data_IF_427340841984
#
_entry.id   IF_427340841984
#
_cell.length_a   1.000
_cell.length_b   1.000
_cell.length_c   1.000
_cell.angle_alpha   90.00
_cell.angle_beta   90.00
_cell.angle_gamma   90.00
#
_symmetry.space_group_name_H-M   'P 1'
#
loop_
_entity.id
_entity.type
_entity.pdbx_description
1 polymer ?
#
# COMPACT_ATOMS: atom_id res chain seq x y z
N UNK A 1 6.08 -50.27 -54.39
CA UNK A 1 7.59 -49.80 -53.34
C UNK A 1 7.33 -48.40 -53.20
N UNK A 2 7.36 -47.64 -54.34
CA UNK A 2 6.98 -45.91 -54.49
C UNK A 2 6.18 -45.47 -53.36
N UNK A 3 5.14 -45.85 -53.66
CA UNK A 3 4.16 -45.37 -51.90
C UNK A 3 4.51 -45.67 -51.09
N UNK A 4 4.94 -46.31 -50.87
CA UNK A 4 5.79 -46.84 -49.02
C UNK A 4 6.74 -45.74 -48.85
N UNK A 5 7.43 -45.52 -50.14
CA UNK A 5 8.45 -44.19 -49.73
C UNK A 5 8.15 -43.44 -49.85
N UNK A 6 6.89 -42.99 -50.45
CA UNK A 6 6.45 -41.73 -50.35
C UNK A 6 5.70 -41.50 -49.36
N UNK A 7 4.89 -42.30 -48.86
CA UNK A 7 4.23 -42.37 -47.18
C UNK A 7 5.36 -42.48 -46.19
N UNK A 8 6.19 -42.86 -46.28
CA UNK A 8 7.74 -42.87 -44.97
C UNK A 8 8.34 -41.62 -45.24
N UNK A 9 8.33 -40.80 -46.53
CA UNK A 9 8.93 -39.67 -46.38
C UNK A 9 8.27 -38.73 -46.08
N UNK A 10 6.43 -38.35 -46.56
CA UNK A 10 5.53 -37.32 -45.87
C UNK A 10 5.40 -37.35 -44.17
N UNK A 11 5.29 -38.80 -44.40
CA UNK A 11 5.67 -39.33 -42.44
C UNK A 11 7.01 -38.57 -41.87
N UNK A 12 8.23 -38.97 -42.31
CA UNK A 12 9.23 -37.97 -41.71
C UNK A 12 8.96 -36.09 -41.66
N UNK A 13 8.83 -35.96 -42.85
CA UNK A 13 8.43 -34.68 -42.99
C UNK A 13 7.66 -33.98 -41.96
N UNK A 14 6.52 -34.92 -41.82
CA UNK A 14 5.58 -34.60 -40.92
C UNK A 14 6.14 -34.49 -39.22
N UNK A 15 6.52 -35.60 -39.23
CA UNK A 15 7.10 -35.54 -37.68
C UNK A 15 8.33 -34.56 -37.38
N UNK A 16 9.08 -34.42 -38.77
CA UNK A 16 10.18 -32.95 -39.01
C UNK A 16 9.52 -31.81 -38.15
N UNK A 17 8.37 -31.86 -39.00
CA UNK A 17 7.50 -30.10 -38.74
C UNK A 17 7.21 -30.18 -37.45
N UNK A 18 6.62 -30.90 -37.06
CA UNK A 18 5.98 -31.17 -35.78
C UNK A 18 6.86 -30.97 -34.84
N UNK A 19 8.32 -31.69 -34.66
CA UNK A 19 9.85 -31.11 -34.04
C UNK A 19 9.71 -29.45 -33.56
N UNK A 20 9.85 -29.26 -35.20
CA UNK A 20 10.21 -28.10 -35.06
C UNK A 20 9.08 -26.86 -34.45
N UNK A 21 8.32 -26.93 -34.40
CA UNK A 21 6.83 -26.81 -34.10
C UNK A 21 6.98 -26.60 -32.29
N UNK A 22 7.30 -27.88 -32.04
CA UNK A 22 7.23 -28.41 -30.40
C UNK A 22 8.74 -27.54 -29.60
N UNK A 23 10.01 -27.34 -30.96
CA UNK A 23 10.89 -26.76 -30.21
C UNK A 23 10.81 -25.19 -30.12
N UNK A 24 9.86 -24.78 -31.50
CA UNK A 24 9.84 -23.55 -30.99
C UNK A 24 8.67 -22.83 -29.90
N UNK A 25 8.11 -23.54 -29.71
CA UNK A 25 6.83 -23.35 -28.89
C UNK A 25 8.00 -23.89 -27.23
N UNK A 26 8.37 -24.10 -27.40
CA UNK A 26 9.14 -24.77 -25.87
C UNK A 26 10.06 -23.86 -25.48
N UNK A 27 10.57 -23.11 -26.51
CA UNK A 27 12.05 -21.86 -26.56
C UNK A 27 11.02 -20.26 -26.32
N UNK A 28 10.17 -20.22 -26.85
CA UNK A 28 8.96 -19.31 -27.03
C UNK A 28 8.27 -19.55 -24.87
N UNK A 29 8.09 -20.12 -24.72
CA UNK A 29 7.19 -20.76 -23.24
C UNK A 29 8.67 -20.56 -22.73
N UNK A 30 10.03 -20.65 -22.26
CA UNK A 30 11.24 -21.07 -21.44
C UNK A 30 11.44 -19.38 -21.73
N UNK A 31 11.38 -18.39 -22.59
CA UNK A 31 11.54 -17.08 -22.79
C UNK A 31 10.85 -16.36 -21.77
N UNK A 32 9.39 -16.82 -22.08
CA UNK A 32 8.25 -15.94 -20.82
C UNK A 32 8.47 -17.08 -19.62
N UNK A 33 8.36 -17.92 -19.20
CA UNK A 33 8.87 -18.15 -17.89
C UNK A 33 10.25 -17.43 -17.58
N UNK A 34 10.83 -17.21 -18.20
CA UNK A 34 12.42 -16.28 -17.63
C UNK A 34 11.90 -14.78 -17.45
N UNK A 35 11.36 -14.03 -18.18
CA UNK A 35 10.57 -12.71 -17.92
C UNK A 35 9.56 -12.55 -17.35
N UNK A 36 8.79 -13.92 -16.90
CA UNK A 36 7.96 -13.62 -15.55
C UNK A 36 8.91 -13.60 -14.37
N UNK A 37 9.55 -14.73 -14.16
CA UNK A 37 10.92 -14.75 -13.09
C UNK A 37 11.27 -13.66 -12.61
N UNK A 38 12.08 -12.96 -14.13
CA UNK A 38 12.64 -11.13 -13.91
C UNK A 38 11.70 -10.18 -13.10
N UNK A 39 10.50 -10.75 -13.51
CA UNK A 39 9.48 -9.77 -13.30
C UNK A 39 9.11 -9.87 -12.09
N UNK A 40 9.04 -11.06 -11.53
CA UNK A 40 8.41 -11.22 -10.07
C UNK A 40 9.49 -10.94 -9.29
N UNK A 41 11.01 -11.13 -9.47
CA UNK A 41 11.87 -10.75 -8.56
C UNK A 41 12.26 -9.50 -8.45
N UNK A 42 11.88 -8.77 -9.59
CA UNK A 42 12.08 -6.77 -9.42
C UNK A 42 10.78 -6.46 -9.05
N UNK A 43 9.43 -6.84 -9.28
CA UNK A 43 8.20 -6.41 -8.36
C UNK A 43 9.01 -6.37 -7.03
N UNK A 44 8.73 -7.88 -6.15
CA UNK A 44 9.19 -7.69 -4.64
C UNK A 44 10.22 -6.33 -4.36
N UNK A 45 11.20 -6.02 -4.98
CA UNK A 45 12.39 -5.12 -4.61
C UNK A 45 11.30 -3.33 -4.97
N UNK A 46 10.37 -3.75 -6.14
CA UNK A 46 9.77 -1.93 -5.59
C UNK A 46 8.61 -2.55 -4.63
N UNK A 47 8.04 -3.45 -4.46
CA UNK A 47 7.07 -3.56 -3.49
C UNK A 47 7.95 -3.11 -2.40
N UNK A 48 8.99 -3.56 -1.77
CA UNK A 48 9.53 -2.92 -0.55
C UNK A 48 9.88 -1.69 -0.54
N UNK A 49 10.15 -1.01 -1.44
CA UNK A 49 10.77 -0.02 -1.91
C UNK A 49 9.47 1.00 -1.68
N UNK A 50 8.66 0.71 -2.07
CA UNK A 50 6.94 1.68 -2.21
C UNK A 50 6.48 1.49 -0.84
N UNK A 51 6.54 0.35 0.14
CA UNK A 51 6.38 0.56 1.60
C UNK A 51 7.31 1.09 2.19
N UNK A 52 8.08 1.26 1.99
CA UNK A 52 9.50 1.82 2.37
C UNK A 52 9.06 3.22 2.40
N UNK A 53 8.56 4.28 1.38
CA UNK A 53 8.15 5.00 0.85
C UNK A 53 6.72 5.72 1.74
N UNK A 54 6.21 4.45 1.70
CA UNK A 54 5.28 4.60 2.21
C UNK A 54 5.37 5.24 4.10
N UNK A 55 5.86 4.41 4.23
CA UNK A 55 6.62 4.47 6.33
C UNK A 55 7.51 5.81 5.73
N UNK A 56 8.17 6.12 4.68
CA UNK A 56 8.66 7.76 5.25
C UNK A 56 7.58 8.84 4.85
N UNK A 57 6.88 8.80 4.29
CA UNK A 57 5.92 9.69 4.02
C UNK A 57 5.09 10.01 5.21
N UNK A 58 4.65 8.95 6.17
CA UNK A 58 4.04 8.59 7.49
C UNK A 58 5.00 9.12 8.64
N UNK A 59 6.21 9.26 8.34
CA UNK A 59 6.90 9.97 9.35
C UNK A 59 6.68 11.50 9.44
N UNK A 60 6.63 11.78 7.82
CA UNK A 60 6.58 13.18 7.52
C UNK A 60 5.06 13.99 8.23
N UNK A 61 4.45 13.14 7.85
CA UNK A 61 2.87 13.16 8.42
C UNK A 61 2.94 13.92 9.77
N UNK A 62 3.61 12.74 10.42
CA UNK A 62 3.71 12.68 11.99
C UNK A 62 4.45 14.09 12.30
N UNK A 63 5.38 14.38 11.93
CA UNK A 63 6.25 15.93 12.03
C UNK A 63 5.45 17.55 11.91
N UNK A 64 4.31 17.02 10.83
CA UNK A 64 3.53 18.03 10.77
C UNK A 64 2.30 18.18 11.47
N UNK A 65 1.63 17.16 11.91
CA UNK A 65 0.88 16.94 12.62
C UNK A 65 1.24 17.17 14.30
N UNK A 66 2.59 17.32 14.63
CA UNK A 66 3.03 17.61 15.71
C UNK A 66 2.99 19.39 15.72
N UNK A 67 3.62 19.44 14.75
CA UNK A 67 4.12 21.34 14.50
C UNK A 67 2.29 21.70 14.69
N UNK A 68 1.78 21.04 13.82
CA UNK A 68 0.20 21.64 13.86
C UNK A 68 -0.07 21.48 14.98
N UNK A 69 -0.22 20.34 15.98
CA UNK A 69 -1.06 20.18 17.26
C UNK A 69 0.43 21.65 18.45
N UNK A 70 1.18 21.79 17.84
CA UNK A 70 2.19 22.77 18.86
C UNK A 70 1.99 24.39 18.76
N UNK A 71 1.41 24.63 17.72
CA UNK A 71 0.55 25.80 16.86
C UNK A 71 -0.69 25.66 17.91
N UNK A 72 -2.03 24.85 17.15
CA UNK A 72 -3.23 24.98 18.33
C UNK A 72 -3.24 25.05 19.56
N UNK A 73 -2.04 24.52 20.42
CA UNK A 73 -2.11 24.39 21.71
C UNK A 73 -1.93 25.95 22.01
N UNK A 74 -0.52 26.50 21.64
CA UNK A 74 -0.67 27.87 21.80
C UNK A 74 -1.57 28.47 21.78
N UNK A 75 -2.32 28.63 20.38
CA UNK A 75 -3.25 29.50 20.49
C UNK A 75 -4.68 29.18 21.31
N UNK A 76 -4.73 27.96 21.87
CA UNK A 76 -5.92 27.45 22.75
C UNK A 76 -5.42 28.23 24.38
N UNK A 77 -4.43 28.04 24.73
CA UNK A 77 -3.67 28.80 25.79
C UNK A 77 -3.65 29.92 25.90
N UNK A 78 -3.39 31.01 25.23
CA UNK A 78 -4.14 32.31 24.62
C UNK A 78 -5.51 32.76 24.60
N UNK A 79 -6.28 31.53 24.22
CA UNK A 79 -7.77 32.02 24.27
C UNK A 79 -8.29 31.92 25.80
N UNK A 80 -7.79 30.85 26.38
CA UNK A 80 -8.29 30.21 27.70
C UNK A 80 -7.73 31.58 28.43
N UNK A 81 -6.28 31.33 28.68
CA UNK A 81 -6.02 33.43 29.25
C UNK A 81 -7.06 34.47 28.95
N UNK A 82 -7.35 34.64 27.76
CA UNK A 82 -8.00 35.75 27.49
C UNK A 82 -9.43 35.28 28.09
N UNK A 83 -9.82 34.44 27.56
CA UNK A 83 -11.15 34.13 28.74
C UNK A 83 -11.27 33.95 30.21
N UNK A 84 -10.43 33.75 30.73
CA UNK A 84 -10.51 33.76 31.86
C UNK A 84 -9.95 35.35 32.98
N UNK A 85 -9.46 36.23 31.87
CA UNK A 85 -8.87 37.51 32.41
C UNK A 85 -10.35 38.32 32.21
N UNK A 86 -11.24 37.70 31.30
CA UNK A 86 -12.59 38.50 31.21
C UNK A 86 -13.58 38.30 32.38
N UNK A 87 -13.57 37.45 33.38
CA UNK A 87 -14.63 36.87 34.48
C UNK A 87 -14.44 38.16 35.07
N UNK A 88 -15.38 38.41 35.45
CA UNK A 88 -16.31 39.44 36.52
C UNK A 88 -16.72 38.74 37.61
N UNK A 89 -17.83 37.61 37.50
CA UNK A 89 -17.98 37.16 38.80
C UNK A 89 -18.08 35.36 39.11
N UNK A 90 -18.18 35.56 39.85
CA UNK A 90 -18.23 33.40 40.68
C UNK A 90 -19.11 32.66 39.51
N UNK A 91 -20.10 33.49 39.52
CA UNK A 91 -20.68 32.29 38.20
C UNK A 91 -20.22 32.36 36.74
N UNK A 92 -19.63 33.41 36.22
CA UNK A 92 -18.76 33.29 35.10
C UNK A 92 -17.88 32.51 34.76
N UNK A 93 -17.37 32.51 36.32
CA UNK A 93 -15.98 31.61 36.51
C UNK A 93 -16.41 30.25 36.42
N UNK A 94 -17.11 29.86 37.54
CA UNK A 94 -18.17 27.99 36.82
C UNK A 94 -18.04 27.66 35.94
N UNK A 95 -18.92 29.19 34.66
CA UNK A 95 -19.65 28.58 33.78
C UNK A 95 -17.86 28.55 32.53
N UNK A 96 -16.87 29.27 32.98
CA UNK A 96 -15.71 29.05 32.27
C UNK A 96 -15.27 27.97 32.55
N UNK A 97 -15.23 27.31 33.68
CA UNK A 97 -14.24 26.28 34.06
C UNK A 97 -15.23 24.58 33.61
N UNK A 98 -16.44 24.78 33.34
CA UNK A 98 -17.05 23.72 32.56
C UNK A 98 -17.31 23.95 31.11
N UNK A 99 -16.97 24.94 30.71
CA UNK A 99 -16.76 25.09 29.38
C UNK A 99 -15.28 24.69 28.94
N UNK A 100 -14.27 24.93 29.87
CA UNK A 100 -12.69 24.33 29.38
C UNK A 100 -12.91 23.06 29.52
N UNK A 101 -13.75 22.09 30.72
CA UNK A 101 -13.33 20.94 30.51
C UNK A 101 -14.01 20.37 29.41
N UNK A 102 -15.68 20.81 29.20
CA UNK A 102 -15.82 20.44 27.86
C UNK A 102 -14.84 20.25 26.52
N UNK A 103 -14.68 21.61 26.41
CA UNK A 103 -13.46 21.57 25.20
C UNK A 103 -12.37 20.76 25.56
N UNK A 104 -11.63 20.44 26.41
CA UNK A 104 -10.46 19.64 26.54
C UNK A 104 -10.79 18.50 26.49
N UNK A 105 -12.37 17.94 26.74
CA UNK A 105 -12.53 16.23 26.37
C UNK A 105 -12.86 16.00 25.21
N UNK A 106 -13.67 16.95 24.62
CA UNK A 106 -14.40 17.07 23.23
C UNK A 106 -12.60 17.14 21.85
N UNK A 107 -11.48 18.10 22.68
CA UNK A 107 -10.18 18.21 22.12
C UNK A 107 -9.78 16.17 22.05
N UNK A 108 -9.70 15.46 23.26
CA UNK A 108 -9.46 14.86 23.11
C UNK A 108 -9.89 13.28 22.47
N UNK A 109 -10.99 13.27 22.73
CA UNK A 109 -11.67 12.39 21.80
C UNK A 109 -11.48 12.57 20.58
N UNK A 110 -11.35 14.01 19.55
CA UNK A 110 -10.58 13.97 18.22
C UNK A 110 -9.64 13.79 18.09
N UNK A 111 -8.32 14.20 18.80
CA UNK A 111 -6.97 13.73 18.51
C UNK A 111 -6.98 12.16 18.70
N UNK A 112 -7.46 11.90 19.73
CA UNK A 112 -7.64 10.03 20.24
C UNK A 112 -7.81 9.32 19.05
N UNK A 113 -9.21 9.77 18.48
CA UNK A 113 -9.69 8.96 17.36
C UNK A 113 -8.71 9.12 16.11
N UNK A 114 -8.60 10.18 15.49
CA UNK A 114 -7.24 10.64 14.34
C UNK A 114 -6.30 10.24 14.38
N UNK A 115 -5.98 9.81 15.54
CA UNK A 115 -4.76 9.66 16.17
C UNK A 115 -4.68 8.18 15.48
N UNK A 116 -6.09 7.27 15.81
CA UNK A 116 -5.73 5.59 15.57
C UNK A 116 -6.18 5.76 14.46
N UNK A 117 -7.04 6.34 13.68
CA UNK A 117 -6.98 6.64 11.99
C UNK A 117 -6.04 5.94 11.41
N UNK A 118 -4.94 7.26 11.81
CA UNK A 118 -3.93 7.57 10.69
C UNK A 118 -2.93 6.55 10.86
N UNK A 119 -2.87 6.10 12.49
CA UNK A 119 -2.12 5.18 12.54
C UNK A 119 -2.33 3.41 12.10
N UNK A 120 -3.86 2.86 11.95
CA UNK A 120 -4.25 2.27 10.94
C UNK A 120 -4.05 1.86 9.78
N UNK A 121 -4.25 3.11 8.77
CA UNK A 121 -4.52 3.46 8.11
C UNK A 121 -2.92 3.28 7.15
N UNK A 122 -2.09 4.09 7.92
CA UNK A 122 -0.94 3.86 7.39
C UNK A 122 -0.11 2.25 7.96
N UNK A 123 -0.47 1.85 8.94
CA UNK A 123 -0.03 0.46 8.80
C UNK A 123 -0.49 -0.47 7.49
N UNK A 124 -1.67 -0.16 7.20
CA UNK A 124 -2.65 -0.80 6.70
C UNK A 124 -1.66 -0.47 4.91
N UNK A 125 -1.48 0.77 4.62
CA UNK A 125 -0.97 1.27 3.35
C UNK A 125 0.79 0.56 3.60
N UNK A 126 1.50 0.35 4.52
CA UNK A 126 2.41 -0.16 4.27
C UNK A 126 2.60 -1.45 4.06
N UNK A 127 1.28 -2.14 4.24
CA UNK A 127 1.41 -3.93 3.89
C UNK A 127 0.39 -4.40 2.21
N UNK A 128 -0.18 -2.74 2.14
CA UNK A 128 -0.24 -3.35 0.63
C UNK A 128 0.07 -3.36 -0.44
N UNK A 129 1.22 -2.94 -0.69
CA UNK A 129 2.46 -3.52 -2.20
C UNK A 129 2.74 -4.85 -1.76
N UNK A 130 2.98 -5.15 -0.91
CA UNK A 130 3.28 -7.07 -0.60
C UNK A 130 2.31 -7.32 -1.25
N UNK A 131 1.10 -7.39 -0.20
CA UNK A 131 -0.05 -8.12 -0.49
C UNK A 131 -0.68 -7.97 -2.17
N UNK A 132 -0.28 -6.80 -2.53
CA UNK A 132 -0.25 -7.22 -4.37
C UNK A 132 0.27 -7.66 -5.10
N UNK A 133 1.44 -8.15 -4.16
CA UNK A 133 2.65 -9.09 -5.15
C UNK A 133 2.07 -10.64 -5.00
N UNK A 134 1.27 -10.82 -3.62
CA UNK A 134 0.95 -12.55 -3.29
C UNK A 134 -0.42 -12.38 -4.40
N UNK A 135 -1.23 -11.28 -4.86
CA UNK A 135 -2.17 -11.42 -5.60
C UNK A 135 -2.12 -11.62 -7.02
N UNK A 136 -0.69 -11.00 -7.11
CA UNK A 136 -0.34 -11.17 -9.30
C UNK A 136 0.03 -12.83 -9.03
N UNK A 137 0.93 -12.87 -8.27
CA UNK A 137 1.22 -14.22 -7.86
C UNK A 137 0.29 -15.52 -8.04
N UNK A 138 -0.64 -15.62 -7.12
CA UNK A 138 -1.97 -16.32 -7.56
C UNK A 138 -2.70 -16.29 -8.78
N UNK A 139 -3.07 -14.97 -9.42
CA UNK A 139 -3.41 -15.00 -11.33
C UNK A 139 -2.61 -15.66 -11.84
N UNK A 140 -1.13 -15.17 -12.12
CA UNK A 140 -0.62 -15.35 -12.52
C UNK A 140 -0.15 -17.13 -12.41
N UNK A 141 0.02 -17.69 -11.30
CA UNK A 141 -0.57 -19.52 -11.49
C UNK A 141 -1.74 -20.09 -11.52
N UNK A 142 -2.92 -19.52 -11.43
CA UNK A 142 -4.06 -19.38 -12.38
C UNK A 142 -4.14 -19.25 -13.85
N UNK A 143 -3.58 -18.56 -14.21
CA UNK A 143 -3.50 -18.62 -15.78
C UNK A 143 -2.50 -19.84 -16.40
N UNK A 144 -1.74 -20.37 -15.75
CA UNK A 144 -0.58 -21.30 -16.49
C UNK A 144 -1.74 -22.47 -16.23
N UNK A 145 -2.12 -22.88 -15.61
CA UNK A 145 -3.14 -24.24 -15.37
C UNK A 145 -4.11 -24.05 -15.86
#
# INVERSE_FOLDING_TARGET
MEEQIKTATDQAQTVFAAAGERAKSAAEKGTRLFEEMSELNKGHVEAVMESGRIAARGLEAFGRDASAYAKRSYENSVAAARTLAAVKTPAEFMQVQGDLIRQSFDALVSESSRSAEQTLKLAGEIVQPLQNRWALAADKVRSAA
#
